data_IF_185378717056
#
_entry.id   IF_185378717056
#
_cell.length_a   1.000
_cell.length_b   1.000
_cell.length_c   1.000
_cell.angle_alpha   90.00
_cell.angle_beta   90.00
_cell.angle_gamma   90.00
#
_symmetry.space_group_name_H-M   'P 1'
#
loop_
_entity.id
_entity.type
_entity.pdbx_description
1 polymer ?
#
# COMPACT_ATOMS: atom_id res chain seq x y z
N UNK A 1 -9.59 -13.40 0.46
CA UNK A 1 -8.32 -12.92 0.51
C UNK A 1 -9.10 -11.69 0.56
N UNK A 2 -8.36 -10.80 1.73
CA UNK A 2 -8.56 -9.09 2.27
C UNK A 2 -8.27 -8.57 1.12
N UNK A 3 -9.07 -7.40 1.29
CA UNK A 3 -8.16 -5.88 -0.13
C UNK A 3 -6.99 -5.69 0.16
N UNK A 4 -5.90 -6.22 1.26
CA UNK A 4 -5.17 -5.44 1.72
C UNK A 4 -4.22 -6.67 1.14
N UNK A 5 -4.48 -8.10 1.34
CA UNK A 5 -3.50 -9.35 0.69
C UNK A 5 -3.94 -9.23 -0.82
N UNK A 6 -4.66 -9.07 -1.27
CA UNK A 6 -5.30 -8.08 -2.87
C UNK A 6 -3.94 -7.36 -3.24
N UNK A 7 -3.97 -6.44 -2.47
CA UNK A 7 -2.70 -5.12 -2.93
C UNK A 7 -1.37 -5.38 -2.79
N UNK A 8 -0.73 -6.68 -1.63
CA UNK A 8 -0.09 -6.60 -1.57
C UNK A 8 0.33 -7.83 -2.94
N UNK A 9 -0.16 -8.74 -3.39
CA UNK A 9 0.21 -9.92 -3.86
C UNK A 9 0.58 -8.55 -5.21
N UNK A 10 -0.34 -8.12 -5.70
CA UNK A 10 -0.35 -6.95 -6.71
C UNK A 10 0.83 -6.32 -7.07
N UNK A 11 1.20 -5.28 -6.09
CA UNK A 11 2.47 -5.04 -5.97
C UNK A 11 3.40 -5.67 -6.20
N UNK A 12 3.71 -6.95 -5.16
CA UNK A 12 5.10 -7.62 -5.79
C UNK A 12 5.01 -8.15 -7.30
N UNK A 13 3.81 -8.53 -7.84
CA UNK A 13 3.97 -8.88 -9.21
C UNK A 13 4.40 -7.26 -9.78
N UNK A 14 3.76 -6.99 -10.01
CA UNK A 14 4.80 -5.23 -10.43
C UNK A 14 5.76 -5.47 -10.63
N UNK A 15 6.28 -5.22 -8.67
CA UNK A 15 8.05 -5.32 -8.55
C UNK A 15 8.43 -6.43 -9.66
N UNK A 16 7.79 -7.86 -9.56
CA UNK A 16 8.78 -8.68 -9.81
C UNK A 16 8.93 -8.78 -11.57
N UNK A 17 8.39 -7.73 -12.03
CA UNK A 17 7.74 -7.71 -13.53
C UNK A 17 8.51 -6.49 -14.16
N UNK A 18 8.97 -5.46 -13.74
CA UNK A 18 9.75 -4.35 -13.20
C UNK A 18 11.01 -4.35 -14.13
N UNK A 19 11.30 -4.11 -15.42
CA UNK A 19 12.12 -4.50 -16.28
C UNK A 19 14.18 -3.46 -16.04
N UNK A 20 13.71 -2.62 -15.34
CA UNK A 20 14.36 -1.23 -15.02
C UNK A 20 14.16 -0.66 -13.77
N UNK A 21 14.85 0.24 -13.31
CA UNK A 21 14.60 1.43 -12.28
C UNK A 21 13.73 2.09 -12.59
N UNK A 22 13.38 2.34 -13.38
CA UNK A 22 11.96 3.23 -13.72
C UNK A 22 11.10 2.73 -13.60
N UNK A 23 10.87 1.69 -14.05
CA UNK A 23 9.48 0.89 -14.02
C UNK A 23 9.50 0.80 -12.37
N UNK A 24 10.64 0.50 -11.75
CA UNK A 24 10.19 -0.05 -10.40
C UNK A 24 9.76 1.47 -9.67
N UNK A 25 10.41 2.68 -9.98
CA UNK A 25 10.15 3.78 -9.29
C UNK A 25 8.68 4.04 -9.68
N UNK A 26 8.17 3.79 -10.86
CA UNK A 26 6.67 4.09 -11.22
C UNK A 26 6.24 3.11 -10.34
N UNK A 27 6.02 2.01 -9.98
CA UNK A 27 5.18 0.87 -8.79
C UNK A 27 5.72 1.70 -7.45
N UNK A 28 6.88 2.48 -7.02
CA UNK A 28 7.08 3.03 -6.05
C UNK A 28 5.63 4.13 -6.28
N UNK A 29 5.78 5.15 -7.07
CA UNK A 29 5.13 6.11 -7.03
C UNK A 29 3.48 5.75 -6.89
N UNK A 30 2.85 5.06 -7.53
CA UNK A 30 1.92 3.94 -7.78
C UNK A 30 1.39 3.41 -6.59
N UNK A 31 2.02 3.06 -5.87
CA UNK A 31 1.90 2.62 -4.08
C UNK A 31 1.81 3.36 -3.01
N UNK A 32 2.60 4.11 -3.06
CA UNK A 32 3.97 5.02 -2.02
C UNK A 32 3.23 6.69 -2.43
N UNK A 33 2.88 7.23 -3.93
CA UNK A 33 3.03 8.36 -4.06
C UNK A 33 1.85 9.25 -2.80
N UNK A 34 1.78 10.22 -3.24
CA UNK A 34 0.60 10.98 -2.91
C UNK A 34 -1.20 10.87 -2.86
N UNK A 35 -0.93 10.24 -4.05
CA UNK A 35 -2.32 9.37 -4.66
C UNK A 35 -2.13 7.60 -4.63
N UNK A 36 -1.17 6.90 -4.13
CA UNK A 36 -0.77 5.84 -4.39
C UNK A 36 -1.87 5.14 -3.25
N UNK A 37 -1.88 4.20 -3.79
CA UNK A 37 -2.59 3.02 -3.04
C UNK A 37 -2.62 2.62 -1.81
N UNK A 38 -2.19 3.01 -1.28
CA UNK A 38 -1.09 2.28 0.26
C UNK A 38 -1.58 3.76 0.77
N UNK A 39 -1.07 5.26 0.34
CA UNK A 39 -1.13 6.29 0.68
C UNK A 39 -2.84 6.53 1.40
N UNK A 40 -3.51 6.18 -0.15
CA UNK A 40 -4.99 6.87 0.34
C UNK A 40 -5.60 5.16 1.29
N UNK A 41 -5.50 3.98 1.57
CA UNK A 41 -5.63 3.51 2.63
C UNK A 41 -5.16 3.79 3.87
N UNK A 42 -3.90 4.58 3.83
CA UNK A 42 -3.81 5.03 5.27
C UNK A 42 -4.47 6.38 5.93
N UNK A 43 -4.98 7.58 4.49
CA UNK A 43 -5.72 8.25 4.33
C UNK A 43 -7.34 7.50 5.22
N UNK A 44 -7.73 6.99 4.87
CA UNK A 44 -8.67 6.31 5.08
C UNK A 44 -9.12 6.04 6.73
N UNK A 45 -8.23 5.90 7.84
CA UNK A 45 -7.74 5.89 8.90
C UNK A 45 -8.23 7.00 9.90
N UNK A 46 -8.26 8.84 9.22
CA UNK A 46 -8.41 9.65 9.25
C UNK A 46 -9.90 9.48 9.92
N UNK A 47 -10.70 9.04 9.52
CA UNK A 47 -12.39 8.80 9.41
C UNK A 47 -12.27 7.41 10.80
N UNK A 48 -11.52 7.48 10.92
CA UNK A 48 -11.64 5.79 11.92
C UNK A 48 -11.24 6.13 13.64
N UNK A 49 -12.39 5.07 14.26
CA UNK A 49 -12.20 5.44 16.04
C UNK A 49 -10.49 5.13 16.23
N UNK A 50 -10.22 5.46 17.27
CA UNK A 50 -8.70 4.95 17.99
C UNK A 50 -8.29 3.84 17.91
N UNK A 51 -9.71 2.55 18.50
CA UNK A 51 -9.40 1.24 18.92
C UNK A 51 -9.26 0.77 16.96
N UNK A 52 -9.53 1.06 16.13
CA UNK A 52 -10.01 1.07 15.06
C UNK A 52 -8.40 0.68 14.15
N UNK A 53 -7.99 2.44 14.49
CA UNK A 53 -6.56 2.97 13.64
C UNK A 53 -5.44 1.64 14.28
N UNK A 54 -5.81 1.38 15.80
CA UNK A 54 -4.78 0.35 16.59
C UNK A 54 -4.59 -0.85 15.72
N UNK A 55 -5.13 -1.22 15.38
CA UNK A 55 -5.71 -2.16 14.46
C UNK A 55 -5.30 -2.43 13.28
N UNK A 56 -6.06 -1.57 12.56
CA UNK A 56 -5.94 -1.04 10.99
C UNK A 56 -4.92 -0.49 10.71
N UNK A 57 -4.03 0.22 11.35
CA UNK A 57 -2.98 1.02 11.31
C UNK A 57 -1.30 0.78 10.74
N UNK A 58 -1.42 -0.08 11.94
CA UNK A 58 -0.42 -1.33 11.86
C UNK A 58 -0.06 -2.13 10.57
N UNK A 59 -1.29 -2.79 10.53
CA UNK A 59 -1.47 -3.63 8.84
C UNK A 59 -1.37 -2.92 7.75
N UNK A 60 -2.20 -1.85 7.55
CA UNK A 60 -1.51 -0.88 6.27
C UNK A 60 -0.22 -0.49 5.90
N UNK A 61 0.28 -0.13 7.56
CA UNK A 61 2.07 0.45 7.44
C UNK A 61 2.87 -1.07 7.11
N UNK A 62 2.21 -2.24 7.45
CA UNK A 62 2.87 -3.51 6.66
C UNK A 62 3.38 -3.44 5.62
N UNK A 63 2.06 -3.19 4.52
CA UNK A 63 2.63 -3.26 3.06
C UNK A 63 3.80 -2.02 2.52
N UNK A 64 4.47 -1.14 3.45
CA UNK A 64 5.79 -0.30 3.17
C UNK A 64 6.92 -1.34 3.67
N UNK A 65 7.29 -2.46 4.55
CA UNK A 65 8.43 -2.97 5.15
C UNK A 65 8.33 -3.98 3.63
#
# INVERSE_FOLDING_TARGET
MSDMETLENSLMADIASAADEQAIEAVRVSALGKKGSVSEMLKTLGAMSAEERQVKGPAINGLKN
#
